data_IF_979949546156
#
_entry.id   IF_979949546156
#
_cell.length_a   1.000
_cell.length_b   1.000
_cell.length_c   1.000
_cell.angle_alpha   90.00
_cell.angle_beta   90.00
_cell.angle_gamma   90.00
#
_symmetry.space_group_name_H-M   'P 1'
#
loop_
_entity.id
_entity.type
_entity.pdbx_description
1 polymer ?
#
# COMPACT_ATOMS: atom_id res chain seq x y z
N UNK A 1 22.41 -13.94 0.44
CA UNK A 1 20.53 -14.28 0.42
C UNK A 1 20.37 -15.34 -0.88
N UNK A 2 19.56 -16.41 -0.04
CA UNK A 2 19.11 -17.40 -0.79
C UNK A 2 17.90 -17.42 -1.47
N UNK A 3 16.93 -16.70 -1.11
CA UNK A 3 15.49 -16.60 -2.06
C UNK A 3 15.43 -15.30 -1.95
N UNK A 4 14.28 -14.83 -2.77
CA UNK A 4 13.35 -13.59 -2.90
C UNK A 4 12.44 -13.39 -1.87
N UNK A 5 12.10 -14.37 -0.91
CA UNK A 5 11.66 -14.02 0.35
C UNK A 5 12.05 -12.88 1.47
N UNK A 6 10.58 -12.62 1.87
CA UNK A 6 10.30 -11.37 2.85
C UNK A 6 10.76 -11.95 4.12
N UNK A 7 11.48 -12.52 4.67
CA UNK A 7 12.25 -12.58 6.16
C UNK A 7 11.21 -10.80 6.82
N UNK A 8 10.53 -11.33 8.25
CA UNK A 8 10.31 -10.79 9.22
C UNK A 8 10.98 -11.11 10.57
N UNK A 9 11.62 -10.27 11.39
CA UNK A 9 12.30 -10.61 12.78
C UNK A 9 11.44 -9.76 14.06
N UNK A 10 11.05 -10.25 14.55
CA UNK A 10 10.96 -9.29 16.00
C UNK A 10 11.70 -9.89 17.32
N UNK A 11 12.68 -8.46 17.45
CA UNK A 11 12.97 -8.77 19.02
C UNK A 11 12.19 -9.64 20.29
N UNK A 12 12.45 -10.17 20.90
CA UNK A 12 12.03 -10.60 21.95
C UNK A 12 11.45 -9.81 23.44
N UNK A 13 13.11 -8.87 23.11
CA UNK A 13 13.13 -8.42 24.43
C UNK A 13 12.56 -6.71 24.34
N UNK A 14 12.87 -6.40 23.26
CA UNK A 14 12.24 -5.10 22.81
C UNK A 14 10.78 -4.84 21.98
N UNK A 15 10.33 -5.96 21.35
CA UNK A 15 9.45 -6.16 20.20
C UNK A 15 9.86 -5.24 19.07
N UNK A 16 10.66 -4.60 18.71
CA UNK A 16 11.53 -4.46 17.38
C UNK A 16 11.47 -4.70 16.64
N UNK A 17 10.98 -4.85 15.47
CA UNK A 17 10.39 -5.15 14.24
C UNK A 17 11.56 -4.99 13.12
N UNK A 18 12.11 -5.79 12.67
CA UNK A 18 13.22 -5.51 11.39
C UNK A 18 12.77 -6.68 10.19
N UNK A 19 12.78 -6.27 8.51
CA UNK A 19 12.54 -7.00 7.67
C UNK A 19 13.68 -7.50 7.25
N UNK A 20 14.51 -8.55 6.36
CA UNK A 20 15.00 -8.91 5.04
C UNK A 20 14.92 -9.12 3.96
N UNK A 21 15.34 -8.71 2.89
CA UNK A 21 14.58 -8.70 1.31
C UNK A 21 15.93 -8.40 0.66
N UNK A 22 16.03 -8.86 -0.42
CA UNK A 22 17.40 -8.30 -1.57
C UNK A 22 18.52 -7.96 -0.83
N UNK A 23 18.83 -8.90 -0.38
CA UNK A 23 20.35 -8.41 0.73
C UNK A 23 20.35 -7.24 1.34
N UNK A 24 19.33 -6.75 1.49
CA UNK A 24 19.32 -5.37 2.41
C UNK A 24 18.28 -5.82 3.76
N UNK A 25 18.28 -5.29 4.69
CA UNK A 25 17.90 -5.28 5.95
C UNK A 25 17.07 -3.93 6.52
N UNK A 26 16.32 -3.20 6.84
CA UNK A 26 15.04 -2.70 7.23
C UNK A 26 15.09 -2.55 8.87
N UNK A 27 15.68 -1.94 9.59
CA UNK A 27 15.32 -2.33 11.22
C UNK A 27 14.65 -0.98 12.11
N UNK A 28 14.10 -1.70 13.09
CA UNK A 28 13.16 -0.57 13.91
C UNK A 28 12.32 0.05 13.04
N UNK A 29 11.23 -1.14 12.11
CA UNK A 29 10.03 -0.53 12.05
C UNK A 29 8.94 -0.49 13.43
N UNK A 30 8.30 0.66 12.63
CA UNK A 30 7.16 0.67 13.22
C UNK A 30 6.11 0.01 12.74
N UNK A 31 4.61 -0.53 13.26
CA UNK A 31 3.78 -1.05 13.02
C UNK A 31 2.98 -0.47 11.60
N UNK A 32 2.94 0.74 11.55
CA UNK A 32 2.57 1.41 10.11
C UNK A 32 3.39 1.09 8.85
N UNK A 33 4.95 1.34 9.02
CA UNK A 33 6.13 0.79 8.24
C UNK A 33 5.94 -0.41 7.50
N UNK A 34 5.86 -1.48 8.82
CA UNK A 34 5.58 -2.57 8.46
C UNK A 34 4.18 -2.83 7.50
N UNK A 35 3.11 -2.30 8.02
CA UNK A 35 1.94 -2.94 7.01
C UNK A 35 2.50 -1.97 5.69
N UNK A 36 2.59 -0.72 5.60
CA UNK A 36 2.80 0.31 4.09
C UNK A 36 3.65 -1.20 2.94
N UNK A 37 5.24 -1.14 4.03
CA UNK A 37 6.13 -2.27 3.39
C UNK A 37 5.28 -3.78 2.73
N UNK A 38 4.79 -4.08 3.98
CA UNK A 38 3.99 -5.42 3.42
C UNK A 38 2.55 -5.22 2.33
N UNK A 39 1.79 -4.15 2.30
CA UNK A 39 1.01 -3.85 1.31
C UNK A 39 1.53 -3.41 -0.28
N UNK A 40 2.74 -2.74 -0.08
CA UNK A 40 3.35 -2.36 -1.58
C UNK A 40 3.79 -3.76 -2.28
N UNK A 41 4.34 -4.99 -1.26
CA UNK A 41 5.09 -6.25 -1.74
C UNK A 41 4.11 -7.07 -1.96
N UNK A 42 3.01 -7.15 -1.65
CA UNK A 42 1.56 -8.29 -1.56
C UNK A 42 0.37 -7.74 -1.96
N UNK A 43 0.46 -6.50 -2.40
CA UNK A 43 -0.72 -5.83 -3.37
C UNK A 43 -0.27 -5.53 -4.83
N UNK A 44 -0.44 -5.79 -5.78
CA UNK A 44 0.10 -5.57 -7.18
C UNK A 44 -1.22 -4.90 -7.66
N UNK A 45 -0.90 -3.48 -7.96
CA UNK A 45 -1.82 -2.40 -8.72
C UNK A 45 -3.06 -3.17 -9.59
N UNK A 46 -4.29 -2.54 -8.45
CA UNK A 46 -5.46 -2.80 -9.22
C UNK A 46 -7.06 -2.51 -8.65
N UNK A 47 -6.98 -2.40 -7.42
CA UNK A 47 -7.95 -1.28 -6.83
C UNK A 47 -7.76 -0.87 -5.82
N UNK A 48 -7.34 0.39 -6.27
CA UNK A 48 -7.56 1.56 -5.03
C UNK A 48 -9.02 2.05 -5.62
N UNK A 49 -9.93 1.58 -4.48
CA UNK A 49 -11.36 1.93 -4.89
C UNK A 49 -11.62 4.06 -4.53
N UNK A 50 -10.83 4.56 -5.17
CA UNK A 50 -11.20 5.88 -5.02
C UNK A 50 -12.62 6.35 -5.46
N UNK A 51 -13.18 6.47 -4.97
CA UNK A 51 -14.74 6.86 -4.90
C UNK A 51 -14.84 7.63 -6.14
N UNK A 52 -15.71 7.36 -7.20
CA UNK A 52 -15.66 8.06 -8.21
C UNK A 52 -16.66 9.04 -7.98
N UNK A 53 -16.65 9.93 -7.03
CA UNK A 53 -17.08 11.55 -6.50
C UNK A 53 -16.73 12.43 -7.59
N UNK A 54 -15.51 12.68 -8.16
CA UNK A 54 -15.45 13.58 -9.36
C UNK A 54 -16.43 13.17 -10.83
N UNK A 55 -16.42 12.27 -10.94
CA UNK A 55 -17.19 11.65 -11.94
C UNK A 55 -18.51 11.76 -12.17
N UNK A 56 -19.21 11.54 -10.94
CA UNK A 56 -20.72 11.90 -10.20
C UNK A 56 -21.00 13.89 -10.27
N UNK A 57 -19.76 14.21 -9.90
CA UNK A 57 -20.18 15.71 -10.68
C UNK A 57 -20.11 16.29 -11.89
N UNK A 58 -19.37 15.88 -13.05
CA UNK A 58 -19.33 16.25 -14.21
C UNK A 58 -20.38 15.66 -15.04
N UNK A 59 -20.60 14.05 -14.31
CA UNK A 59 -22.02 13.84 -15.14
C UNK A 59 -23.34 14.90 -15.05
N UNK A 60 -23.12 15.41 -13.83
CA UNK A 60 -24.27 15.90 -13.23
C UNK A 60 -24.77 17.20 -14.03
N UNK A 61 -23.88 18.07 -14.83
CA UNK A 61 -23.42 19.11 -15.02
C UNK A 61 -23.15 19.17 -16.62
N UNK A 62 -23.02 17.53 -17.59
CA UNK A 62 -23.27 17.19 -18.95
C UNK A 62 -24.78 16.98 -18.90
N UNK A 63 -25.73 17.07 -18.16
CA UNK A 63 -26.93 16.66 -18.83
C UNK A 63 -27.91 18.22 -19.06
N UNK A 64 -26.90 19.19 -18.74
CA UNK A 64 -28.13 20.83 -19.14
C UNK A 64 -27.41 21.10 -20.49
N UNK A 65 -26.74 20.61 -21.48
CA UNK A 65 -26.43 21.65 -22.51
C UNK A 65 -26.97 20.79 -23.65
N UNK A 66 -27.98 20.03 -23.46
CA UNK A 66 -28.56 19.13 -24.95
C UNK A 66 -30.36 19.47 -25.01
N UNK A 67 -30.45 20.25 -24.55
CA UNK A 67 -32.05 20.95 -24.42
C UNK A 67 -31.68 22.39 -24.97
N UNK A 68 -31.01 22.46 -26.16
CA UNK A 68 -31.11 23.78 -27.13
C UNK A 68 -31.43 23.57 -28.50
#
# INVERSE_FOLDING_TARGET
EASDAIAIVVSEETGGISIAHAGRMLRRLDPERLENILTAFFRPSGRENKPNFFARILSAISQREKDK
#
